data_IF_866610103484
#
_entry.id   IF_866610103484
#
_cell.length_a   1.000
_cell.length_b   1.000
_cell.length_c   1.000
_cell.angle_alpha   90.00
_cell.angle_beta   90.00
_cell.angle_gamma   90.00
#
_symmetry.space_group_name_H-M   'P 1'
#
loop_
_entity.id
_entity.type
_entity.pdbx_description
1 polymer ?
#
# COMPACT_ATOMS: atom_id res chain seq x y z
N UNK A 1 -26.61 -25.53 21.71
CA UNK A 1 -25.16 -25.11 22.78
C UNK A 1 -23.90 -24.26 21.87
N UNK A 2 -23.93 -23.20 21.62
CA UNK A 2 -22.82 -22.86 20.60
C UNK A 2 -21.54 -23.24 20.80
N UNK A 3 -20.45 -24.26 19.35
CA UNK A 3 -19.34 -24.70 19.56
C UNK A 3 -18.78 -23.23 19.87
N UNK A 4 -17.32 -23.32 20.81
CA UNK A 4 -17.21 -22.17 20.59
C UNK A 4 -15.51 -22.61 20.24
N UNK A 5 -15.19 -21.87 19.42
CA UNK A 5 -14.21 -22.15 18.94
C UNK A 5 -13.08 -21.84 19.47
N UNK A 6 -11.91 -23.02 19.15
CA UNK A 6 -10.99 -22.92 19.60
C UNK A 6 -10.19 -21.22 19.25
N UNK A 7 -9.59 -20.62 20.66
CA UNK A 7 -9.18 -19.41 20.42
C UNK A 7 -7.75 -19.03 19.27
N UNK A 8 -6.45 -20.04 19.09
CA UNK A 8 -6.29 -20.15 17.83
C UNK A 8 -6.63 -20.17 16.55
N UNK A 9 -7.69 -20.55 16.23
CA UNK A 9 -8.90 -20.32 14.96
C UNK A 9 -9.53 -18.79 14.69
N UNK A 10 -9.81 -18.53 16.32
CA UNK A 10 -10.73 -16.98 15.79
C UNK A 10 -10.14 -15.80 15.26
N UNK A 11 -9.01 -15.74 14.98
CA UNK A 11 -8.53 -15.08 13.86
C UNK A 11 -8.89 -15.06 12.29
N UNK A 12 -9.44 -16.27 12.01
CA UNK A 12 -9.73 -16.41 10.93
C UNK A 12 -11.84 -16.57 10.98
N UNK A 13 -11.84 -16.06 12.17
CA UNK A 13 -13.57 -16.21 12.23
C UNK A 13 -14.16 -15.00 12.07
N UNK A 14 -15.36 -15.02 11.36
CA UNK A 14 -15.75 -13.53 10.63
C UNK A 14 -16.69 -13.19 12.16
N UNK A 15 -16.20 -12.08 12.09
CA UNK A 15 -17.05 -11.35 13.55
C UNK A 15 -17.91 -10.33 12.87
N UNK A 16 -19.00 -9.83 13.15
CA UNK A 16 -20.00 -9.14 12.17
C UNK A 16 -20.17 -8.10 13.04
N UNK A 17 -19.85 -7.75 14.68
CA UNK A 17 -20.01 -6.94 15.18
C UNK A 17 -18.03 -6.20 14.73
N UNK A 18 -17.35 -6.71 15.34
CA UNK A 18 -15.84 -5.75 14.74
C UNK A 18 -16.01 -5.96 13.52
N UNK A 19 -16.58 -6.23 12.32
CA UNK A 19 -16.07 -5.49 11.06
C UNK A 19 -17.61 -4.29 11.08
N UNK A 20 -18.87 -4.44 11.78
CA UNK A 20 -19.42 -2.84 11.62
C UNK A 20 -18.62 -1.74 12.06
N UNK A 21 -18.50 -1.90 13.22
CA UNK A 21 -17.36 -1.07 14.41
C UNK A 21 -16.38 -0.66 13.09
N UNK A 22 -15.11 -1.47 12.66
CA UNK A 22 -14.45 -0.79 11.74
C UNK A 22 -14.90 -0.74 10.39
N UNK A 23 -16.38 -0.58 9.90
CA UNK A 23 -17.06 0.01 9.04
C UNK A 23 -17.91 1.44 9.25
N UNK A 24 -17.72 1.39 10.34
CA UNK A 24 -18.45 2.56 11.13
C UNK A 24 -17.28 3.80 11.28
N UNK A 25 -16.48 2.90 11.59
CA UNK A 25 -15.00 4.64 11.71
C UNK A 25 -14.57 4.92 10.42
N UNK A 26 -14.33 4.09 9.13
CA UNK A 26 -14.19 4.10 7.72
C UNK A 26 -14.86 5.02 7.04
N UNK A 27 -16.62 4.77 7.46
CA UNK A 27 -17.63 5.76 7.04
C UNK A 27 -17.45 7.44 7.41
N UNK A 28 -17.43 7.19 8.54
CA UNK A 28 -17.37 8.53 9.25
C UNK A 28 -15.83 9.11 8.75
N UNK A 29 -15.09 8.40 8.67
CA UNK A 29 -13.47 9.49 8.27
C UNK A 29 -13.60 9.87 6.85
N UNK A 30 -14.41 8.96 6.08
CA UNK A 30 -14.03 9.24 4.92
C UNK A 30 -15.16 10.48 4.33
N UNK A 31 -16.58 10.57 5.26
CA UNK A 31 -17.69 11.65 5.00
C UNK A 31 -16.99 12.82 5.85
N UNK A 32 -15.75 13.03 6.34
CA UNK A 32 -15.29 14.57 6.60
C UNK A 32 -14.95 15.26 5.59
N UNK A 33 -15.48 16.31 5.53
CA UNK A 33 -15.63 17.74 4.87
C UNK A 33 -13.64 18.03 4.88
N UNK A 34 -13.40 18.22 6.14
CA UNK A 34 -12.08 18.62 6.12
C UNK A 34 -11.43 17.45 7.56
N UNK A 35 -11.03 17.23 6.40
CA UNK A 35 -9.53 16.18 7.46
C UNK A 35 -9.01 16.81 8.42
N UNK A 36 -8.35 16.06 9.56
CA UNK A 36 -7.67 16.54 10.31
C UNK A 36 -6.09 16.82 10.04
N UNK A 37 -5.32 17.95 10.47
CA UNK A 37 -4.12 18.35 10.07
C UNK A 37 -3.35 18.65 11.71
N UNK A 38 -3.26 17.49 12.20
CA UNK A 38 -2.57 17.28 13.74
C UNK A 38 -1.23 17.41 13.92
N UNK A 39 -0.27 17.70 14.60
CA UNK A 39 1.21 17.54 14.77
C UNK A 39 1.66 16.27 15.47
N UNK A 40 3.00 15.62 15.06
CA UNK A 40 3.10 14.47 16.13
C UNK A 40 2.93 14.94 17.33
N UNK A 41 3.06 13.92 17.62
CA UNK A 41 2.47 13.77 19.43
C UNK A 41 4.35 13.47 20.15
N UNK A 42 3.78 13.64 21.74
CA UNK A 42 4.71 13.64 22.46
C UNK A 42 5.53 11.82 22.13
N UNK A 43 6.68 11.69 22.16
CA UNK A 43 6.94 10.36 21.72
C UNK A 43 6.55 9.20 23.29
N UNK A 44 7.21 10.23 24.33
CA UNK A 44 6.99 9.52 25.76
C UNK A 44 5.47 9.08 26.39
N UNK A 45 4.94 10.13 25.61
CA UNK A 45 3.21 9.99 25.52
C UNK A 45 2.79 8.58 25.04
N UNK A 46 3.08 8.43 23.86
CA UNK A 46 3.23 7.54 22.73
C UNK A 46 3.46 5.99 23.25
N UNK A 47 4.57 6.01 23.50
CA UNK A 47 5.41 4.62 23.86
C UNK A 47 4.80 4.41 25.39
N UNK A 48 4.18 5.24 26.29
CA UNK A 48 4.01 4.74 27.25
C UNK A 48 2.03 4.49 27.17
N UNK A 49 1.58 4.67 25.99
CA UNK A 49 0.15 4.21 25.47
C UNK A 49 0.18 3.11 25.10
N UNK A 50 1.19 3.06 24.04
CA UNK A 50 1.22 1.70 23.76
C UNK A 50 1.78 0.25 24.66
N UNK A 51 2.57 0.66 25.46
CA UNK A 51 3.36 -0.05 26.46
C UNK A 51 2.29 -0.84 26.66
N UNK A 52 2.87 -2.33 26.78
CA UNK A 52 2.09 -3.60 27.50
C UNK A 52 0.44 -4.46 26.63
N UNK A 53 0.44 -3.53 25.59
CA UNK A 53 -0.85 -4.22 24.20
C UNK A 53 -0.45 -4.88 23.94
N UNK A 54 0.73 -5.59 23.30
CA UNK A 54 1.08 -6.55 23.23
C UNK A 54 1.05 -8.18 23.50
N UNK A 55 0.01 -8.41 24.10
CA UNK A 55 -0.27 -10.04 24.78
C UNK A 55 -1.00 -11.14 24.48
N UNK A 56 -0.40 -12.44 24.96
CA UNK A 56 -1.04 -13.73 24.38
C UNK A 56 -2.34 -13.69 24.43
N UNK A 57 -3.09 -12.69 25.29
CA UNK A 57 -4.54 -13.12 25.39
C UNK A 57 -5.04 -11.95 24.38
N UNK A 58 -4.38 -10.89 23.44
CA UNK A 58 -4.78 -10.03 22.57
C UNK A 58 -5.53 -9.27 24.05
N UNK A 59 -6.01 -7.70 22.88
CA UNK A 59 -6.92 -6.93 23.33
C UNK A 59 -7.91 -6.86 22.42
N UNK A 60 -9.49 -6.29 22.98
CA UNK A 60 -10.78 -5.95 22.27
C UNK A 60 -10.34 -5.21 21.20
N UNK A 61 -11.18 -5.46 19.70
CA UNK A 61 -10.88 -4.73 18.40
C UNK A 61 -11.54 -3.14 19.22
N UNK A 62 -12.64 -3.21 19.89
CA UNK A 62 -13.20 -2.08 20.30
C UNK A 62 -12.17 -1.01 20.80
N UNK A 63 -11.27 -1.67 21.50
CA UNK A 63 -10.34 -0.60 22.52
C UNK A 63 -9.21 -0.47 21.59
N UNK A 64 -8.96 -1.10 20.96
CA UNK A 64 -7.86 -0.98 20.03
C UNK A 64 -8.01 0.05 18.97
N UNK A 65 -9.78 0.14 18.70
CA UNK A 65 -9.76 0.83 18.14
C UNK A 65 -10.22 2.33 18.04
N UNK A 66 -10.94 2.59 19.62
CA UNK A 66 -11.00 3.48 20.47
C UNK A 66 -10.11 4.43 20.62
N UNK A 67 -8.65 3.51 21.24
CA UNK A 67 -7.19 4.21 21.28
C UNK A 67 -6.80 4.74 20.17
N UNK A 68 -6.95 4.13 18.88
CA UNK A 68 -6.35 4.66 17.32
C UNK A 68 -7.11 6.13 17.29
N UNK A 69 -8.23 6.17 17.32
CA UNK A 69 -9.22 7.32 17.05
C UNK A 69 -9.06 8.52 18.02
N UNK A 70 -9.28 8.05 19.06
CA UNK A 70 -9.41 8.81 20.61
C UNK A 70 -7.34 9.66 20.33
N UNK A 71 -6.22 8.94 19.86
CA UNK A 71 -5.16 8.94 20.40
C UNK A 71 -4.33 8.97 19.41
N UNK A 72 -3.99 8.13 18.53
CA UNK A 72 -3.13 7.76 17.18
C UNK A 72 -3.18 8.40 16.04
N UNK A 73 -4.64 8.52 15.88
CA UNK A 73 -4.94 9.14 15.00
C UNK A 73 -5.15 10.90 14.51
N UNK A 74 -4.85 11.36 15.99
CA UNK A 74 -4.65 12.67 16.33
C UNK A 74 -3.12 13.16 15.69
N UNK A 75 -1.88 12.21 15.62
CA UNK A 75 -0.81 12.48 15.58
C UNK A 75 -0.18 12.41 14.16
N UNK A 76 -0.81 12.74 13.40
CA UNK A 76 -1.10 12.60 11.99
C UNK A 76 -1.17 13.85 11.10
N UNK A 77 0.02 13.91 10.42
CA UNK A 77 -0.22 14.97 9.25
C UNK A 77 -1.00 14.36 7.89
N UNK A 78 -2.77 14.23 7.99
CA UNK A 78 -3.43 13.83 7.34
C UNK A 78 -3.10 14.38 5.53
N UNK A 79 -2.76 13.61 4.63
CA UNK A 79 -2.14 14.29 3.26
C UNK A 79 -3.72 14.28 2.75
N UNK A 80 -4.79 14.21 2.91
CA UNK A 80 -6.20 13.95 2.07
C UNK A 80 -6.05 15.77 3.27
N UNK A 81 -5.86 16.38 3.96
CA UNK A 81 -6.23 17.95 4.73
C UNK A 81 -6.17 18.77 3.26
N UNK A 82 -6.95 19.69 2.89
CA UNK A 82 -6.98 20.28 2.04
C UNK A 82 -5.60 21.63 3.13
N UNK A 83 -5.36 21.61 3.78
CA UNK A 83 -4.37 22.27 4.48
C UNK A 83 -2.97 21.65 4.43
N UNK A 84 -2.56 20.80 3.76
CA UNK A 84 -1.93 19.94 3.62
C UNK A 84 -0.78 20.47 2.57
N UNK A 85 0.61 21.24 3.17
CA UNK A 85 1.12 21.69 1.76
C UNK A 85 2.61 21.19 2.19
N UNK A 86 2.94 20.46 2.27
CA UNK A 86 4.18 19.99 2.95
C UNK A 86 4.07 18.60 1.66
N UNK A 87 5.60 18.38 1.82
CA UNK A 87 6.32 16.98 0.86
C UNK A 87 5.92 16.54 -0.15
N UNK A 88 4.73 17.33 -1.14
CA UNK A 88 3.98 16.68 -2.00
C UNK A 88 3.51 15.86 -2.11
N UNK A 89 3.06 14.85 -1.53
CA UNK A 89 1.81 13.79 -1.39
C UNK A 89 0.75 14.21 -2.26
N UNK A 90 0.37 13.45 -2.94
CA UNK A 90 -1.37 13.29 -3.70
C UNK A 90 -2.23 12.21 -2.57
N UNK A 91 -3.58 13.07 -2.05
CA UNK A 91 -4.33 12.28 -1.49
C UNK A 91 -4.86 11.12 -2.29
N UNK A 92 -5.46 10.21 -1.87
CA UNK A 92 -6.19 9.26 -2.51
C UNK A 92 -7.43 9.21 -2.94
N UNK A 93 -7.79 9.42 -4.00
CA UNK A 93 -9.40 9.62 -4.39
C UNK A 93 -10.03 8.46 -3.43
N UNK A 94 -10.85 9.19 -2.73
CA UNK A 94 -12.30 7.72 -1.79
C UNK A 94 -12.99 6.98 -2.27
N UNK A 95 -12.91 6.87 -3.56
CA UNK A 95 -13.23 5.66 -4.48
C UNK A 95 -11.61 4.56 -4.22
N UNK A 96 -10.66 4.89 -4.63
CA UNK A 96 -9.52 4.37 -4.62
C UNK A 96 -9.11 3.52 -3.21
N UNK A 97 -9.87 4.75 -2.38
CA UNK A 97 -9.29 3.47 -0.59
C UNK A 97 -10.40 2.71 -0.41
N UNK A 98 -11.61 3.19 -1.50
CA UNK A 98 -12.46 1.76 -1.05
C UNK A 98 -12.54 0.54 -1.73
N UNK A 99 -11.78 0.80 -3.27
CA UNK A 99 -11.36 -0.23 -3.70
C UNK A 99 -10.36 -1.16 -3.26
N UNK A 100 -9.54 -0.33 -2.24
CA UNK A 100 -8.22 -1.15 -1.69
C UNK A 100 -8.97 -1.88 -0.42
N UNK A 101 -9.72 -1.52 0.07
CA UNK A 101 -10.61 -2.29 1.21
C UNK A 101 -11.35 -3.70 0.31
N UNK A 102 -11.65 -3.85 -0.56
CA UNK A 102 -12.12 -4.79 -1.54
C UNK A 102 -11.21 -5.69 -1.91
N UNK A 103 -9.93 -5.24 -2.32
CA UNK A 103 -8.26 -5.84 -2.60
C UNK A 103 -7.82 -6.14 -1.55
N UNK A 104 -8.02 -5.87 -0.23
CA UNK A 104 -7.34 -6.48 0.90
C UNK A 104 -8.74 -7.87 1.18
N UNK A 105 -10.18 -7.35 1.42
CA UNK A 105 -10.89 -8.58 1.95
C UNK A 105 -10.86 -9.52 1.05
N UNK A 106 -10.65 -9.51 -0.49
CA UNK A 106 -10.21 -10.70 -1.33
C UNK A 106 -8.61 -11.24 -1.22
N UNK A 107 -7.84 -11.10 -0.36
CA UNK A 107 -6.36 -11.22 -0.40
C UNK A 107 -5.86 -11.52 -1.84
N UNK A 108 -5.85 -10.61 -2.75
CA UNK A 108 -5.44 -10.89 -3.75
C UNK A 108 -3.69 -10.53 -3.55
N UNK A 109 -2.97 -11.19 -4.59
CA UNK A 109 -1.69 -11.75 -4.48
C UNK A 109 -1.45 -11.33 -6.30
N UNK A 110 -1.27 -10.31 -6.49
CA UNK A 110 -0.86 -9.95 -7.76
C UNK A 110 0.51 -10.55 -8.60
N UNK A 111 1.41 -11.59 -8.23
CA UNK A 111 2.52 -12.00 -8.37
C UNK A 111 2.77 -12.49 -9.71
N UNK A 112 1.64 -12.90 -9.84
CA UNK A 112 1.43 -14.15 -11.66
C UNK A 112 0.00 -13.85 -11.98
N UNK A 113 0.28 -14.13 -13.36
CA UNK A 113 -0.98 -14.50 -13.86
C UNK A 113 -1.85 -15.71 -13.77
N UNK A 114 -0.84 -16.82 -12.99
CA UNK A 114 -1.88 -18.21 -12.25
C UNK A 114 -2.45 -17.37 -11.03
N UNK A 115 -1.95 -16.50 -10.32
CA UNK A 115 -2.64 -16.57 -8.67
C UNK A 115 -3.49 -15.33 -8.72
N UNK A 116 -3.49 -14.53 -9.94
CA UNK A 116 -4.18 -13.26 -9.99
C UNK A 116 -4.56 -12.71 -11.02
N UNK A 117 -4.97 -13.31 -12.90
CA UNK A 117 -5.21 -13.15 -13.87
C UNK A 117 -5.78 -11.95 -14.34
N UNK A 118 -6.96 -11.89 -13.43
CA UNK A 118 -7.93 -10.39 -13.09
C UNK A 118 -7.07 -9.31 -12.46
N UNK A 119 -6.40 -8.88 -11.71
CA UNK A 119 -5.34 -8.66 -11.23
C UNK A 119 -4.12 -7.66 -12.13
N UNK A 120 -3.60 -8.81 -12.79
CA UNK A 120 -2.77 -8.76 -13.64
C UNK A 120 -3.34 -7.70 -14.92
N UNK A 121 -4.03 -8.82 -15.60
CA UNK A 121 -4.88 -7.98 -16.52
C UNK A 121 -5.23 -6.41 -16.33
N UNK A 122 -6.06 -6.26 -15.87
CA UNK A 122 -6.20 -5.08 -14.90
C UNK A 122 -4.60 -3.71 -14.63
N UNK A 123 -4.16 -4.62 -14.04
CA UNK A 123 -2.39 -3.77 -13.71
C UNK A 123 -1.80 -3.45 -15.60
N UNK A 124 -1.79 -4.23 -16.61
CA UNK A 124 -1.41 -3.98 -17.72
C UNK A 124 -2.21 -2.94 -18.19
N UNK A 125 -3.36 -3.09 -18.67
CA UNK A 125 -4.74 -2.00 -18.98
C UNK A 125 -4.22 -0.56 -18.60
N UNK A 126 -4.07 -0.49 -17.55
CA UNK A 126 -3.67 0.71 -16.61
C UNK A 126 -2.36 0.96 -17.25
N UNK A 127 -1.60 0.35 -17.33
CA UNK A 127 0.08 0.72 -17.47
C UNK A 127 -0.13 1.30 -19.59
N UNK A 128 -1.14 0.41 -19.73
CA UNK A 128 -1.17 1.08 -21.42
C UNK A 128 -1.68 2.02 -21.34
N UNK A 129 -2.71 2.24 -20.66
CA UNK A 129 -3.48 3.78 -20.56
C UNK A 129 -2.33 4.97 -20.58
N UNK A 130 -1.59 4.70 -19.00
CA UNK A 130 -0.60 5.77 -18.93
C UNK A 130 0.62 5.85 -19.77
N UNK A 131 1.12 4.52 -20.41
CA UNK A 131 1.79 4.84 -21.44
C UNK A 131 1.50 5.38 -22.77
N UNK A 132 0.18 5.63 -22.78
CA UNK A 132 -0.23 6.40 -24.20
C UNK A 132 -0.63 7.87 -23.89
N UNK A 133 -0.69 7.63 -22.47
CA UNK A 133 -0.98 9.31 -22.27
C UNK A 133 0.62 10.01 -22.49
N UNK A 134 1.35 9.20 -21.75
CA UNK A 134 2.78 9.74 -21.97
C UNK A 134 3.45 9.64 -23.00
N UNK A 135 3.09 9.63 -24.32
CA UNK A 135 3.19 9.19 -26.12
C UNK A 135 4.37 8.23 -25.85
N UNK A 136 4.73 7.27 -25.36
CA UNK A 136 5.21 6.12 -25.01
C UNK A 136 5.07 5.08 -26.61
N UNK A 137 5.67 4.67 -26.70
CA UNK A 137 5.17 3.66 -28.24
C UNK A 137 4.19 2.45 -27.47
N UNK A 138 4.27 1.99 -28.57
CA UNK A 138 3.08 0.61 -28.53
C UNK A 138 3.44 -0.57 -27.54
N UNK A 139 4.52 -0.60 -27.83
CA UNK A 139 5.88 -1.87 -27.08
C UNK A 139 5.91 -1.44 -25.63
N UNK A 140 6.02 0.20 -25.35
CA UNK A 140 6.14 0.03 -23.88
C UNK A 140 5.14 -0.81 -22.93
N UNK A 141 6.23 -1.69 -21.60
CA UNK A 141 5.23 -1.92 -20.93
C UNK A 141 5.33 -1.41 -19.58
N UNK A 142 5.02 -2.35 -18.45
CA UNK A 142 5.23 -1.49 -17.27
C UNK A 142 5.50 -2.46 -16.20
N UNK A 143 5.34 -1.90 -14.88
CA UNK A 143 5.26 -2.77 -13.60
C UNK A 143 4.66 -1.31 -12.68
N UNK A 144 4.17 -1.42 -11.63
CA UNK A 144 3.96 -0.81 -10.80
C UNK A 144 4.64 -1.07 -9.23
N UNK A 145 5.66 -0.26 -8.85
CA UNK A 145 6.36 -0.78 -7.90
C UNK A 145 6.35 -0.14 -6.19
N UNK A 146 6.67 -0.55 -5.21
CA UNK A 146 6.33 0.22 -4.30
C UNK A 146 6.97 1.06 -3.72
N UNK A 147 7.67 2.64 -4.73
CA UNK A 147 7.72 3.86 -4.49
C UNK A 147 8.57 4.14 -5.51
N UNK A 148 9.31 5.35 -5.65
CA UNK A 148 10.33 6.02 -6.60
C UNK A 148 11.84 5.06 -6.45
N UNK A 149 12.09 4.70 -5.21
CA UNK A 149 13.41 4.03 -4.73
C UNK A 149 13.67 2.82 -6.05
N UNK A 150 12.54 1.97 -5.67
CA UNK A 150 12.18 0.83 -6.67
C UNK A 150 12.27 0.76 -7.93
N UNK A 151 11.21 1.90 -8.54
CA UNK A 151 10.83 2.61 -9.97
C UNK A 151 12.23 2.89 -10.38
N UNK A 152 13.60 3.90 -9.20
CA UNK A 152 14.57 4.00 -10.08
C UNK A 152 16.19 2.88 -10.26
N UNK A 153 15.56 1.91 -9.10
CA UNK A 153 16.68 0.60 -9.34
C UNK A 153 16.52 0.00 -10.58
N UNK A 154 15.04 -0.23 -10.85
CA UNK A 154 14.46 -1.01 -12.14
C UNK A 154 14.86 -0.64 -13.24
N UNK A 155 14.66 0.49 -13.38
CA UNK A 155 14.83 1.14 -15.10
C UNK A 155 16.41 1.24 -14.58
N UNK A 156 17.61 1.54 -13.85
CA UNK A 156 18.93 1.16 -13.73
C UNK A 156 19.31 -0.11 -14.43
N UNK A 157 18.43 -1.08 -13.90
CA UNK A 157 18.98 -2.55 -13.98
C UNK A 157 18.59 -2.59 -15.55
N UNK A 158 17.31 -2.16 -15.84
CA UNK A 158 16.91 -2.35 -17.24
C UNK A 158 17.45 -1.98 -18.16
N UNK A 159 18.23 -0.84 -18.06
CA UNK A 159 19.63 0.53 -18.73
C UNK A 159 20.95 -0.47 -18.58
N UNK A 160 20.95 -0.99 -17.85
CA UNK A 160 22.23 -1.26 -17.71
C UNK A 160 22.33 -3.15 -18.42
N UNK A 161 21.24 -3.79 -18.36
CA UNK A 161 21.50 -4.71 -19.09
C UNK A 161 21.36 -4.49 -20.65
N UNK A 162 20.02 -3.80 -20.82
CA UNK A 162 20.41 -2.94 -22.83
C UNK A 162 21.58 -2.45 -22.79
N UNK A 163 22.22 -1.62 -22.26
CA UNK A 163 23.73 -1.04 -22.40
C UNK A 163 24.80 -2.34 -22.64
N UNK A 164 24.50 -3.40 -21.86
CA UNK A 164 25.23 -4.61 -21.78
C UNK A 164 25.08 -5.52 -23.07
N UNK A 165 23.99 -5.98 -23.47
CA UNK A 165 23.40 -6.62 -25.09
C UNK A 165 23.99 -5.69 -26.04
N UNK A 166 24.07 -4.16 -26.30
CA UNK A 166 24.62 -3.71 -26.75
C UNK A 166 25.97 -3.56 -27.20
N UNK A 167 26.85 -3.80 -26.44
CA UNK A 167 27.93 -4.12 -26.31
C UNK A 167 28.48 -4.94 -26.74
N UNK A 168 27.85 -6.06 -26.46
CA UNK A 168 27.97 -7.65 -26.41
C UNK A 168 28.10 -7.83 -28.13
N UNK A 169 26.76 -7.58 -28.71
CA UNK A 169 26.23 -6.91 -30.09
C UNK A 169 27.56 -6.27 -30.92
N UNK A 170 27.96 -5.11 -30.52
CA UNK A 170 28.95 -4.34 -30.70
C UNK A 170 30.56 -5.12 -31.10
N UNK A 171 30.63 -5.68 -29.97
CA UNK A 171 32.23 -5.94 -29.68
C UNK A 171 32.19 -7.61 -29.44
N UNK A 172 31.54 -8.17 -29.36
CA UNK A 172 31.36 -9.24 -28.93
C UNK A 172 30.99 -9.86 -27.25
N UNK A 173 31.03 -11.12 -27.23
CA UNK A 173 31.04 -11.84 -25.68
C UNK A 173 32.06 -11.19 -25.00
N UNK A 174 32.82 -11.21 -25.29
CA UNK A 174 34.66 -10.26 -24.04
C UNK A 174 33.62 -8.96 -23.60
N UNK A 175 32.72 -8.36 -24.16
CA UNK A 175 32.70 -7.01 -23.93
C UNK A 175 31.43 -7.59 -22.49
N UNK A 176 30.98 -8.42 -22.36
CA UNK A 176 29.93 -8.61 -21.12
C UNK A 176 30.69 -8.11 -19.48
N UNK A 177 31.89 -8.10 -19.73
CA UNK A 177 33.01 -7.86 -18.68
C UNK A 177 32.98 -6.14 -18.35
N UNK A 178 32.87 -5.62 -19.53
CA UNK A 178 32.80 -4.26 -19.43
C UNK A 178 32.35 -3.49 -18.67
N UNK A 179 32.82 -2.19 -18.01
CA UNK A 179 32.19 -1.68 -16.97
C UNK A 179 31.36 -0.36 -18.16
N UNK A 180 30.36 -0.24 -18.02
CA UNK A 180 29.30 0.84 -18.47
C UNK A 180 29.70 2.09 -17.67
N UNK A 181 30.31 3.55 -18.40
CA UNK A 181 30.39 4.45 -17.95
C UNK A 181 29.37 5.57 -18.36
#
# INVERSE_FOLDING_TARGET
MVETVPAHLRMHHFDAEQTQLILNYVTERLSMDETPLDFPGDKARIDALLSGLITPQGTAASEVLDMYAEELSKTVLSADSPRFWAFIPNAPTKASLLFGMIVSAASLQGISWLESAGAVAAENQVLRWIADAAGLPASAGGVFVSGGSAANLSALIVARDIGRRRLVEKYGPQAKTRRLR
#
